data_IF_308693052007
#
_entry.id   IF_308693052007
#
_cell.length_a   1.000
_cell.length_b   1.000
_cell.length_c   1.000
_cell.angle_alpha   90.00
_cell.angle_beta   90.00
_cell.angle_gamma   90.00
#
_symmetry.space_group_name_H-M   'P 1'
#
loop_
_entity.id
_entity.type
_entity.pdbx_description
1 polymer ?
#
# COMPACT_ATOMS: atom_id res chain seq x y z
N UNK A 1 -6.91 -28.90 33.63
CA UNK A 1 -5.96 -27.41 33.68
C UNK A 1 -5.21 -27.93 32.39
N UNK A 2 -4.02 -29.01 32.28
CA UNK A 2 -3.20 -29.38 31.36
C UNK A 2 -3.55 -28.98 29.57
N UNK A 3 -4.74 -29.46 29.37
CA UNK A 3 -5.63 -29.51 28.08
C UNK A 3 -5.63 -27.86 27.51
N UNK A 4 -6.15 -27.02 28.55
CA UNK A 4 -6.71 -26.00 28.50
C UNK A 4 -5.42 -24.94 28.06
N UNK A 5 -3.97 -25.23 28.99
CA UNK A 5 -2.85 -24.81 28.77
C UNK A 5 -2.23 -25.08 27.77
N UNK A 6 -2.48 -26.50 26.71
CA UNK A 6 -1.89 -26.35 25.43
C UNK A 6 -2.75 -26.09 24.20
N UNK A 7 -3.80 -25.85 24.58
CA UNK A 7 -4.63 -25.54 23.36
C UNK A 7 -4.42 -23.47 23.68
N UNK A 8 -4.01 -22.93 24.65
CA UNK A 8 -3.91 -21.58 24.53
C UNK A 8 -2.52 -21.30 24.10
N UNK A 9 -1.46 -22.57 24.37
CA UNK A 9 -0.01 -22.38 23.74
C UNK A 9 0.15 -22.60 21.80
N UNK A 10 -0.75 -23.84 21.58
CA UNK A 10 -1.09 -23.64 20.18
C UNK A 10 -1.90 -22.33 19.54
N UNK A 11 -2.77 -22.20 19.94
CA UNK A 11 -3.56 -20.76 19.65
C UNK A 11 -2.89 -19.44 19.55
N UNK A 12 -1.90 -19.28 20.52
CA UNK A 12 -0.65 -18.53 20.43
C UNK A 12 0.72 -18.64 19.55
N UNK A 13 0.45 -19.82 19.26
CA UNK A 13 1.90 -20.37 17.89
C UNK A 13 1.10 -20.07 17.05
N UNK A 14 0.03 -20.31 16.38
CA UNK A 14 -0.86 -20.39 15.20
C UNK A 14 -0.94 -18.82 15.04
N UNK A 15 -1.37 -17.86 15.97
CA UNK A 15 -1.82 -16.39 15.68
C UNK A 15 -0.02 -15.84 15.46
N UNK A 16 0.81 -16.37 15.58
CA UNK A 16 2.44 -15.46 15.22
C UNK A 16 2.51 -16.04 13.99
N UNK A 17 2.24 -17.46 13.53
CA UNK A 17 2.70 -17.91 12.51
C UNK A 17 1.49 -17.22 10.87
N UNK A 18 0.56 -15.89 10.92
CA UNK A 18 -0.55 -15.83 10.32
C UNK A 18 0.33 -14.96 9.24
N UNK A 19 2.15 -14.76 9.43
CA UNK A 19 2.01 -13.09 9.25
C UNK A 19 2.57 -13.61 7.90
N UNK A 20 3.26 -15.12 7.48
CA UNK A 20 4.09 -15.78 6.32
C UNK A 20 2.88 -15.57 5.31
N UNK A 21 2.98 -14.62 4.47
CA UNK A 21 1.71 -14.65 3.28
C UNK A 21 2.26 -15.70 2.19
N UNK A 22 1.50 -16.71 1.77
CA UNK A 22 2.20 -17.68 0.47
C UNK A 22 2.26 -17.13 -1.05
N UNK A 23 2.94 -16.36 -1.74
CA UNK A 23 3.28 -15.96 -2.69
C UNK A 23 4.05 -17.21 -3.69
N UNK A 24 3.38 -17.20 -5.06
CA UNK A 24 4.01 -18.05 -5.75
C UNK A 24 5.03 -17.43 -6.46
N UNK A 25 5.05 -15.95 -6.15
CA UNK A 25 6.15 -15.52 -7.04
C UNK A 25 6.99 -14.73 -5.88
N UNK A 26 7.91 -15.00 -5.26
CA UNK A 26 8.69 -13.43 -3.90
C UNK A 26 8.54 -12.66 -4.52
N UNK A 27 8.68 -12.09 -5.66
CA UNK A 27 8.60 -10.75 -6.45
C UNK A 27 7.29 -9.63 -6.92
N UNK A 28 6.31 -10.49 -7.27
CA UNK A 28 5.42 -10.01 -8.33
C UNK A 28 4.74 -8.69 -7.25
N UNK A 29 5.56 -7.36 -7.17
CA UNK A 29 4.34 -6.72 -6.43
C UNK A 29 3.25 -5.83 -6.94
N UNK A 30 3.05 -6.45 -8.37
CA UNK A 30 2.14 -5.46 -9.06
C UNK A 30 0.47 -6.34 -8.77
N UNK A 31 0.57 -7.15 -7.54
CA UNK A 31 -0.82 -7.69 -6.85
C UNK A 31 -0.43 -6.83 -5.54
N UNK A 32 -2.09 -6.53 -5.51
CA UNK A 32 -3.19 -5.85 -4.34
C UNK A 32 -3.06 -7.35 -3.54
N UNK A 33 -2.61 -7.69 -2.22
CA UNK A 33 -3.44 -8.88 -1.62
C UNK A 33 -4.14 -8.86 -0.03
N UNK A 34 -4.06 -7.65 -0.03
CA UNK A 34 -4.99 -7.37 1.39
C UNK A 34 -6.39 -7.27 0.86
N UNK A 35 -7.61 -6.41 1.68
CA UNK A 35 -8.96 -6.51 1.78
C UNK A 35 -9.06 -5.99 0.35
N UNK A 36 -9.89 -6.30 -0.79
CA UNK A 36 -10.31 -6.12 -1.64
C UNK A 36 -9.03 -6.18 -3.35
N UNK A 37 -8.25 -7.28 -2.67
CA UNK A 37 -7.28 -7.86 -3.68
C UNK A 37 -7.51 -7.80 -4.92
N UNK A 38 -6.64 -7.24 -5.86
CA UNK A 38 -6.68 -7.13 -7.23
C UNK A 38 -5.84 -6.94 -7.82
N UNK A 39 -5.52 -6.29 -8.80
CA UNK A 39 -3.96 -5.93 -10.02
C UNK A 39 -3.76 -4.24 -9.61
N UNK A 40 -2.68 -4.08 -9.35
CA UNK A 40 -2.58 -2.70 -8.55
C UNK A 40 -2.84 -1.80 -10.05
N UNK A 41 -2.99 -2.10 -11.41
CA UNK A 41 -3.32 -1.21 -12.68
C UNK A 41 -5.01 -0.92 -12.20
N UNK A 42 -5.34 -1.88 -11.37
CA UNK A 42 -6.48 -1.31 -11.29
C UNK A 42 -6.92 -0.34 -10.16
N UNK A 43 -6.07 0.23 -9.62
CA UNK A 43 -6.17 1.22 -8.54
C UNK A 43 -5.22 2.21 -9.75
N UNK A 44 -5.59 3.58 -8.75
CA UNK A 44 -4.72 4.76 -9.10
C UNK A 44 -3.47 5.55 -8.79
N UNK A 45 -2.46 5.96 -9.65
CA UNK A 45 -1.66 6.26 -9.15
C UNK A 45 -1.46 7.53 -8.70
N UNK A 46 -1.21 8.09 -7.83
CA UNK A 46 -0.78 10.09 -7.47
C UNK A 46 0.96 10.15 -7.51
N UNK A 47 1.32 11.37 -7.17
CA UNK A 47 2.23 11.72 -6.90
C UNK A 47 2.79 12.15 -5.45
N UNK A 48 3.33 11.71 -3.95
CA UNK A 48 3.74 12.10 -3.42
C UNK A 48 5.54 13.00 -2.58
N UNK A 49 5.03 13.87 -2.94
CA UNK A 49 6.75 14.91 -2.59
C UNK A 49 7.08 14.51 -0.87
N UNK A 50 8.64 14.48 -1.38
CA UNK A 50 9.24 13.86 -0.23
C UNK A 50 9.98 15.25 0.35
N UNK A 51 10.35 15.25 1.85
CA UNK A 51 11.21 16.14 2.30
C UNK A 51 11.84 16.92 1.36
N UNK A 52 12.70 15.97 0.75
CA UNK A 52 13.19 16.70 -0.11
C UNK A 52 13.35 17.11 -1.66
N UNK A 53 11.37 17.42 -1.93
CA UNK A 53 10.94 17.92 -2.86
C UNK A 53 11.02 16.94 -3.74
N UNK A 54 11.06 15.44 -3.73
CA UNK A 54 11.08 14.53 -5.09
C UNK A 54 9.92 13.26 -4.93
N UNK A 55 9.83 13.23 -6.10
CA UNK A 55 8.63 12.58 -6.50
C UNK A 55 8.84 10.50 -6.28
N UNK A 56 7.58 10.58 -5.61
CA UNK A 56 7.42 9.02 -5.53
C UNK A 56 5.78 8.73 -5.95
N UNK A 57 5.66 7.85 -6.93
CA UNK A 57 4.67 7.52 -6.60
C UNK A 57 3.76 6.89 -5.97
N UNK A 58 2.81 6.92 -5.65
CA UNK A 58 1.94 6.29 -4.76
C UNK A 58 0.74 5.74 -4.74
N UNK A 59 -0.03 4.76 -4.32
CA UNK A 59 -1.23 3.83 -4.21
C UNK A 59 -1.21 3.81 -3.23
N UNK A 60 -2.59 4.35 -2.47
CA UNK A 60 -3.24 4.11 -0.85
C UNK A 60 -4.77 3.73 -1.48
N UNK A 61 -5.01 1.82 -1.16
CA UNK A 61 -6.48 1.49 -0.67
C UNK A 61 -7.19 2.00 0.16
N UNK A 62 -6.65 2.24 1.10
CA UNK A 62 -7.13 2.51 2.49
C UNK A 62 -6.99 1.47 3.41
N UNK A 63 -6.54 0.55 2.88
CA UNK A 63 -5.68 -0.68 4.35
C UNK A 63 -4.08 -0.97 4.07
N UNK A 64 -4.12 -0.66 2.50
CA UNK A 64 -2.83 -0.92 1.80
C UNK A 64 -2.04 -0.21 1.40
N UNK A 65 -0.83 0.08 1.32
CA UNK A 65 -0.15 1.81 0.49
C UNK A 65 0.92 0.62 -0.29
N UNK A 66 0.75 1.50 -1.38
CA UNK A 66 2.48 1.50 -2.22
C UNK A 66 3.07 2.55 -2.26
N UNK A 67 4.49 2.21 -2.82
CA UNK A 67 5.40 3.48 -2.95
C UNK A 67 6.60 3.34 -3.66
N UNK A 68 6.65 3.84 -4.69
CA UNK A 68 7.98 3.35 -5.22
C UNK A 68 8.55 5.06 -5.49
N UNK A 69 9.41 5.05 -5.52
CA UNK A 69 10.56 6.33 -5.86
C UNK A 69 10.19 6.31 -7.63
N UNK A 70 9.95 7.92 -7.84
CA UNK A 70 9.87 7.90 -9.34
C UNK A 70 11.44 8.14 -9.94
N UNK A 71 11.70 7.49 -10.91
CA UNK A 71 13.03 7.71 -11.39
C UNK A 71 13.20 8.20 -12.80
N UNK A 72 13.66 8.98 -13.39
CA UNK A 72 13.87 9.63 -14.87
C UNK A 72 15.02 8.12 -15.58
N UNK A 73 14.67 8.58 -16.88
CA UNK A 73 15.44 7.17 -17.55
C UNK A 73 16.93 6.83 -17.14
N UNK A 74 17.66 7.62 -16.47
CA UNK A 74 18.94 7.67 -16.06
C UNK A 74 19.03 7.06 -14.64
N UNK A 75 17.98 6.80 -14.24
CA UNK A 75 17.60 6.32 -12.47
C UNK A 75 17.96 7.33 -11.44
N UNK A 76 17.64 8.41 -11.86
CA UNK A 76 18.02 9.78 -10.75
C UNK A 76 16.08 10.05 -10.72
N UNK A 77 15.93 10.71 -9.10
CA UNK A 77 15.00 10.88 -8.59
C UNK A 77 14.37 12.06 -9.43
N UNK A 78 12.96 11.69 -10.19
CA UNK A 78 11.95 12.95 -10.26
C UNK A 78 12.10 13.77 -8.98
N UNK A 79 12.78 15.45 -9.12
CA UNK A 79 11.79 16.07 -8.56
C UNK A 79 10.79 17.16 -8.96
N UNK A 80 10.04 17.23 -9.09
CA UNK A 80 9.14 17.68 -10.71
C UNK A 80 9.14 19.48 -9.51
N UNK A 81 8.39 19.73 -8.47
CA UNK A 81 8.01 20.85 -8.16
C UNK A 81 6.31 20.75 -8.15
N UNK A 82 5.53 19.95 -8.39
CA UNK A 82 3.91 19.66 -8.83
C UNK A 82 3.24 20.35 -7.48
N UNK A 83 4.07 20.51 -6.25
CA UNK A 83 3.37 20.65 -4.99
C UNK A 83 4.46 20.67 -3.74
N UNK A 84 4.20 21.09 -2.84
CA UNK A 84 4.75 21.62 -1.75
C UNK A 84 5.43 19.72 -1.33
N UNK A 85 6.57 20.01 -1.06
CA UNK A 85 7.37 19.42 0.28
C UNK A 85 6.36 18.38 0.77
N UNK A 86 6.11 17.06 2.09
CA UNK A 86 5.12 16.35 2.53
C UNK A 86 3.98 16.38 1.58
N UNK A 87 3.45 16.59 0.48
CA UNK A 87 2.30 16.87 0.07
C UNK A 87 1.83 15.91 -0.92
N UNK A 88 0.96 14.84 -1.16
CA UNK A 88 0.47 13.92 -2.20
C UNK A 88 -1.04 14.61 -3.16
N UNK A 89 -1.04 14.24 -3.93
CA UNK A 89 -1.65 14.78 -5.31
C UNK A 89 -2.06 13.65 -6.12
N UNK A 90 -2.80 13.52 -6.99
CA UNK A 90 -3.32 12.64 -7.92
C UNK A 90 -3.93 11.59 -7.82
N UNK A 91 -4.72 11.93 -7.10
CA UNK A 91 -6.10 10.42 -6.65
C UNK A 91 -5.60 9.30 -6.53
N UNK A 92 -4.78 8.68 -5.58
CA UNK A 92 -3.75 7.98 -5.16
C UNK A 92 -4.78 7.28 -4.06
N UNK A 93 -5.97 7.77 -3.76
CA UNK A 93 -7.35 6.74 -2.80
C UNK A 93 -8.12 6.26 -3.92
N UNK A 94 -8.08 6.55 -5.34
CA UNK A 94 -8.95 5.81 -6.41
C UNK A 94 -8.93 4.24 -6.99
N UNK A 95 -10.06 3.70 -7.05
CA UNK A 95 -9.71 2.38 -6.91
C UNK A 95 -9.62 1.59 -6.01
N UNK A 96 -9.85 2.02 -4.77
CA UNK A 96 -10.19 1.62 -3.65
C UNK A 96 -11.73 0.98 -3.13
N UNK A 97 -12.14 0.28 -1.92
CA UNK A 97 -13.13 0.05 -1.51
C UNK A 97 -13.11 0.93 -0.07
N UNK A 98 -12.27 1.38 0.65
CA UNK A 98 -12.47 1.98 1.64
C UNK A 98 -12.78 3.39 1.89
N UNK A 99 -13.68 3.47 2.89
CA UNK A 99 -13.84 5.01 2.86
C UNK A 99 -12.91 6.14 3.28
N UNK A 100 -12.80 7.21 3.06
CA UNK A 100 -11.77 7.90 4.02
C UNK A 100 -12.61 9.13 4.30
N UNK A 101 -12.68 9.64 5.42
CA UNK A 101 -13.05 10.56 5.74
C UNK A 101 -12.57 12.05 5.55
N UNK A 102 -11.12 11.81 5.09
CA UNK A 102 -10.74 13.19 4.98
C UNK A 102 -10.22 13.90 3.00
N UNK A 103 -11.09 12.77 2.22
CA UNK A 103 -10.91 12.35 1.03
C UNK A 103 -12.71 12.82 0.52
N UNK A 104 -12.51 13.90 0.08
CA UNK A 104 -14.02 13.94 -1.11
C UNK A 104 -14.48 13.42 -2.27
N UNK A 105 -13.59 12.08 -2.72
CA UNK A 105 -13.75 11.55 -3.93
C UNK A 105 -14.20 10.01 -3.92
N UNK A 106 -15.05 9.29 -4.29
CA UNK A 106 -15.71 8.46 -3.55
C UNK A 106 -14.79 7.35 -4.72
N UNK A 107 -13.78 6.00 -2.77
CA UNK A 107 -13.14 5.42 -3.49
C UNK A 107 -13.04 4.42 -4.87
N UNK A 108 -14.20 4.43 -5.09
CA UNK A 108 -14.40 3.45 -6.46
C UNK A 108 -14.29 4.19 -7.47
N UNK A 109 -14.57 5.79 -7.96
CA UNK A 109 -14.67 6.28 -9.07
C UNK A 109 -15.29 8.09 -8.55
#
# INVERSE_FOLDING_TARGET
>A
MKLIRIALGCGLVAGLAACGHPSPTPDFKGRDRGFGAKHLSQLQAGIWIDPNGCDHWIVDDGAEGYLSQRLDPYGKPVCSGTAPPNTATGGFKRGGHIFDPRTPTNPQG
#
